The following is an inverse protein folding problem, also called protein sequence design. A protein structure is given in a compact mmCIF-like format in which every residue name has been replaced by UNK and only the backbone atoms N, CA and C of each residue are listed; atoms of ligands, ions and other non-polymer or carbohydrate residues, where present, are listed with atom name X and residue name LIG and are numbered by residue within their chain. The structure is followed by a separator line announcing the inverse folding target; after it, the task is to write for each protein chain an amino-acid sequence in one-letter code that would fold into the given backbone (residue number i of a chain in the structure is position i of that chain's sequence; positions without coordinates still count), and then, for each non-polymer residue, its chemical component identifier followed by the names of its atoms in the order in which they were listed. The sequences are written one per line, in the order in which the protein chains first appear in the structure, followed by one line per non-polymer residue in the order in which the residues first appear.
data_IF_265560524762
#
_entry.id   IF_265560524762
#
_cell.length_a   1.000
_cell.length_b   1.000
_cell.length_c   1.000
_cell.angle_alpha   90.00
_cell.angle_beta   90.00
_cell.angle_gamma   90.00
#
_symmetry.space_group_name_H-M   'P 1'
#
loop_
_entity.id
_entity.type
_entity.pdbx_description
1 polymer ?
#
# COMPACT_ATOMS: atom_id res chain seq x y z
N UNK A 1 -39.55 -51.91 -3.14
CA UNK A 1 -38.32 -51.32 -2.25
C UNK A 1 -37.38 -50.70 -3.30
N UNK A 2 -37.29 -51.16 -4.56
CA UNK A 2 -35.97 -50.65 -5.16
C UNK A 2 -36.53 -49.44 -5.40
N UNK A 3 -37.53 -48.61 -5.74
CA UNK A 3 -38.08 -47.53 -6.55
C UNK A 3 -37.48 -47.12 -5.39
N UNK A 4 -37.51 -47.00 -4.23
CA UNK A 4 -37.11 -45.93 -2.83
C UNK A 4 -35.87 -46.05 -2.37
N UNK A 5 -34.81 -46.99 -2.98
CA UNK A 5 -33.28 -46.60 -2.81
C UNK A 5 -32.87 -45.79 -3.96
N UNK A 6 -33.39 -46.38 -4.81
CA UNK A 6 -33.11 -45.20 -6.26
C UNK A 6 -33.31 -43.39 -6.08
N UNK A 7 -34.53 -43.28 -5.46
CA UNK A 7 -35.19 -42.05 -5.19
C UNK A 7 -34.23 -41.38 -3.97
N UNK A 8 -33.51 -42.10 -3.04
CA UNK A 8 -32.84 -41.91 -2.59
C UNK A 8 -31.42 -41.71 -3.01
N UNK A 9 -30.36 -42.86 -3.86
CA UNK A 9 -29.37 -42.20 -4.07
C UNK A 9 -29.49 -40.76 -5.54
N UNK A 10 -30.56 -40.55 -5.99
CA UNK A 10 -30.55 -39.65 -6.61
C UNK A 10 -30.62 -38.94 -5.86
N UNK A 11 -31.30 -38.25 -4.69
CA UNK A 11 -31.45 -37.42 -3.78
C UNK A 11 -30.12 -37.21 -3.10
N UNK A 12 -29.15 -37.81 -2.96
CA UNK A 12 -28.11 -37.85 -2.27
C UNK A 12 -26.73 -37.20 -3.21
N UNK A 13 -26.78 -37.96 -4.82
CA UNK A 13 -26.14 -36.76 -5.79
C UNK A 13 -25.92 -35.40 -5.96
N UNK A 14 -27.51 -35.15 -5.72
CA UNK A 14 -27.97 -33.76 -5.71
C UNK A 14 -27.43 -33.05 -4.84
N UNK A 15 -27.96 -33.66 -3.22
CA UNK A 15 -27.30 -32.83 -1.99
C UNK A 15 -25.56 -33.13 -2.51
N UNK A 16 -24.92 -33.80 -2.36
CA UNK A 16 -23.76 -34.03 -2.83
C UNK A 16 -23.13 -32.61 -3.76
N UNK A 17 -23.68 -32.78 -5.08
CA UNK A 17 -23.44 -31.82 -5.88
C UNK A 17 -23.81 -30.06 -5.34
N UNK A 18 -24.69 -29.73 -4.71
CA UNK A 18 -25.18 -28.54 -3.66
C UNK A 18 -24.45 -28.37 -2.81
N UNK A 19 -23.69 -29.30 -1.75
CA UNK A 19 -22.70 -28.90 -1.14
C UNK A 19 -21.59 -28.47 -1.82
N UNK A 20 -20.97 -29.01 -2.69
CA UNK A 20 -19.70 -29.13 -3.66
C UNK A 20 -19.97 -27.26 -4.34
N UNK A 21 -20.55 -27.39 -4.89
CA UNK A 21 -21.00 -25.89 -5.63
C UNK A 21 -20.96 -24.34 -4.15
N UNK A 22 -21.31 -25.36 -3.34
CA UNK A 22 -21.44 -24.23 -2.06
C UNK A 22 -19.87 -23.84 -1.50
N UNK A 23 -19.49 -24.94 -1.13
CA UNK A 23 -18.06 -24.97 -0.70
C UNK A 23 -17.13 -24.09 -2.00
N UNK A 24 -17.40 -24.57 -3.07
CA UNK A 24 -16.54 -23.61 -4.29
C UNK A 24 -16.89 -22.13 -4.33
N UNK A 25 -18.02 -21.70 -3.94
CA UNK A 25 -18.70 -20.45 -4.29
C UNK A 25 -17.86 -19.62 -2.76
N UNK A 26 -17.74 -20.41 -1.61
CA UNK A 26 -16.87 -19.47 -1.14
C UNK A 26 -15.40 -19.55 -0.85
N UNK A 27 -14.76 -20.90 -1.41
CA UNK A 27 -13.41 -20.66 -1.39
C UNK A 27 -12.93 -19.87 -2.31
N UNK A 28 -13.90 -19.43 -3.30
CA UNK A 28 -13.87 -18.81 -4.67
C UNK A 28 -14.10 -17.42 -4.20
N UNK A 29 -14.50 -16.89 -3.37
CA UNK A 29 -15.18 -16.05 -2.66
C UNK A 29 -13.64 -15.04 -2.02
N UNK A 30 -13.36 -16.55 -0.64
CA UNK A 30 -12.46 -16.31 -0.04
C UNK A 30 -10.41 -16.09 -0.83
N UNK A 31 -10.54 -16.91 -1.53
CA UNK A 31 -9.08 -16.75 -2.67
C UNK A 31 -9.22 -15.04 -3.28
N UNK A 32 -10.62 -15.16 -3.78
CA UNK A 32 -10.37 -13.69 -4.70
C UNK A 32 -10.35 -12.30 -3.28
N UNK A 33 -10.90 -12.65 -2.43
CA UNK A 33 -10.59 -11.38 -1.00
C UNK A 33 -9.07 -11.70 -0.84
N UNK A 34 -8.30 -12.63 -0.73
CA UNK A 34 -7.26 -12.64 -0.11
C UNK A 34 -6.35 -12.48 -1.24
N UNK A 35 -6.10 -12.58 -2.43
CA UNK A 35 -5.61 -11.96 -3.64
C UNK A 35 -5.89 -10.33 -3.88
N UNK A 36 -6.70 -9.92 -3.30
CA UNK A 36 -7.34 -8.12 -3.06
C UNK A 36 -6.65 -7.82 -1.80
N UNK A 37 -6.34 -8.29 -1.25
CA UNK A 37 -5.31 -7.96 0.36
C UNK A 37 -3.90 -7.58 0.13
N UNK A 38 -3.43 -8.89 -0.78
CA UNK A 38 -2.01 -9.31 -1.32
C UNK A 38 -1.51 -8.33 -2.32
N UNK A 39 -2.90 -8.02 -3.02
CA UNK A 39 -2.80 -7.00 -3.94
C UNK A 39 -2.47 -5.67 -3.31
N UNK A 40 -3.58 -5.11 -2.97
CA UNK A 40 -3.56 -4.15 -1.53
C UNK A 40 -1.94 -4.08 -1.17
N UNK A 41 -1.68 -4.85 0.13
CA UNK A 41 -0.55 -5.03 0.80
C UNK A 41 0.83 -4.97 0.27
N UNK A 42 1.30 -5.35 -1.72
CA UNK A 42 1.91 -5.03 -2.54
C UNK A 42 2.13 -3.44 -2.88
N UNK A 43 0.89 -3.19 -3.37
CA UNK A 43 0.89 -1.99 -3.90
C UNK A 43 1.17 -0.85 -2.94
N UNK A 44 0.95 -0.87 -1.45
CA UNK A 44 1.42 0.05 -0.19
C UNK A 44 3.46 -0.01 -0.33
N UNK A 45 3.66 -1.45 -0.23
CA UNK A 45 5.23 -1.92 -0.28
C UNK A 45 5.69 -1.14 -0.77
N UNK A 46 5.34 -1.52 -2.50
CA UNK A 46 5.72 -0.72 -3.57
C UNK A 46 5.74 1.06 -3.41
N UNK A 47 4.64 1.79 -3.02
CA UNK A 47 4.84 3.05 -2.33
C UNK A 47 5.63 3.80 -1.63
N UNK A 48 5.62 2.72 -0.40
CA UNK A 48 6.86 3.18 0.82
C UNK A 48 8.28 3.04 0.09
N UNK A 49 8.94 2.15 -0.99
CA UNK A 49 10.08 1.83 -2.05
C UNK A 49 10.29 3.14 -2.55
N UNK A 50 8.89 3.52 -3.09
CA UNK A 50 9.34 4.57 -3.93
C UNK A 50 9.53 5.91 -3.48
N UNK A 51 8.62 6.17 -1.92
CA UNK A 51 8.68 7.46 -1.08
C UNK A 51 10.48 7.40 -0.75
N UNK A 52 10.75 6.23 -0.38
CA UNK A 52 11.75 5.86 0.01
C UNK A 52 13.38 6.25 -0.88
N UNK A 53 12.52 5.82 -2.52
CA UNK A 53 13.87 6.31 -3.17
C UNK A 53 14.03 8.05 -3.67
N UNK A 54 12.52 8.70 -2.97
CA UNK A 54 12.26 9.73 -3.25
C UNK A 54 12.98 10.62 -2.11
N UNK A 55 13.23 10.11 -1.30
CA UNK A 55 14.46 11.02 -0.40
C UNK A 55 15.97 10.91 -0.33
N UNK A 56 16.10 9.25 -0.87
CA UNK A 56 17.65 9.56 -1.53
C UNK A 56 17.82 10.35 -2.50
N UNK A 57 16.82 10.78 -2.77
CA UNK A 57 17.48 11.57 -4.34
C UNK A 57 17.41 13.25 -3.99
N UNK A 58 16.32 13.43 -3.00
CA UNK A 58 16.87 15.02 -2.43
C UNK A 58 18.18 15.13 -1.84
N UNK A 59 18.89 13.75 -1.23
CA UNK A 59 19.91 14.25 -0.85
C UNK A 59 21.28 14.03 -1.96
N UNK A 60 20.98 12.78 -2.90
CA UNK A 60 21.85 13.33 -4.38
C UNK A 60 21.55 14.24 -4.89
N UNK A 61 20.74 15.32 -4.97
CA UNK A 61 20.49 16.46 -5.89
C UNK A 61 20.66 16.33 -7.46
N UNK A 62 20.14 14.91 -8.02
CA UNK A 62 20.88 14.36 -9.11
C UNK A 62 19.19 14.49 -9.91
N UNK A 63 19.58 15.37 -11.12
CA UNK A 63 18.52 15.59 -12.06
C UNK A 63 17.57 14.53 -12.87
N UNK A 64 18.85 13.50 -13.52
CA UNK A 64 18.42 12.20 -14.27
C UNK A 64 18.02 11.02 -12.76
N UNK A 65 18.35 11.33 -12.11
CA UNK A 65 17.68 10.26 -11.05
C UNK A 65 16.36 10.73 -10.28
N UNK A 66 16.13 12.07 -10.33
CA UNK A 66 14.52 12.79 -9.98
C UNK A 66 13.25 12.16 -11.27
N UNK A 67 14.25 12.71 -12.66
CA UNK A 67 13.62 12.13 -14.12
C UNK A 67 13.11 10.82 -13.39
N UNK A 68 14.20 9.81 -13.22
CA UNK A 68 13.71 8.95 -13.17
C UNK A 68 12.80 8.26 -12.87
N UNK A 69 13.20 8.74 -11.45
CA UNK A 69 12.13 8.26 -9.77
C UNK A 69 10.63 8.92 -10.27
N UNK A 70 10.53 10.02 -11.30
CA UNK A 70 9.19 10.43 -11.52
C UNK A 70 8.14 9.99 -12.34
N UNK A 71 9.52 9.11 -13.68
CA UNK A 71 9.19 8.08 -14.70
C UNK A 71 7.84 6.77 -13.81
N UNK A 72 8.73 6.46 -13.12
CA UNK A 72 8.60 5.18 -12.53
C UNK A 72 7.33 4.80 -11.34
N UNK A 73 7.38 6.52 -10.83
CA UNK A 73 6.28 6.82 -10.00
C UNK A 73 4.51 7.04 -10.80
N UNK A 74 5.14 7.67 -12.13
CA UNK A 74 4.00 7.57 -12.78
C UNK A 74 3.14 6.04 -13.60
N UNK A 75 4.16 5.34 -13.54
CA UNK A 75 4.08 3.71 -14.44
C UNK A 75 3.90 3.45 -12.93
N UNK A 76 4.34 2.94 -11.46
CA UNK A 76 3.48 2.81 -10.58
C UNK A 76 1.91 3.41 -10.57
N UNK A 77 1.63 4.80 -10.17
CA UNK A 77 0.41 5.20 -10.27
C UNK A 77 -0.59 4.40 -11.20
N UNK A 78 -0.24 4.28 -12.52
CA UNK A 78 -0.77 4.20 -13.54
C UNK A 78 -1.57 2.47 -13.11
N UNK A 79 -0.60 1.40 -12.32
CA UNK A 79 -0.69 0.41 -12.38
C UNK A 79 -1.21 -0.17 -11.14
N UNK A 80 -0.96 0.34 -9.91
CA UNK A 80 -1.15 0.37 -8.82
C UNK A 80 -2.73 1.70 -8.20
N UNK A 81 -2.44 2.38 -8.40
CA UNK A 81 -3.07 3.69 -7.61
C UNK A 81 -5.01 3.13 -7.29
N UNK A 82 -5.62 1.89 -7.77
CA UNK A 82 -6.76 1.33 -7.53
C UNK A 82 -6.39 0.83 -6.24
N UNK A 83 -5.22 0.09 -5.96
CA UNK A 83 -5.34 -0.74 -4.33
C UNK A 83 -4.93 0.22 -3.39
N UNK A 84 -4.59 1.45 -3.81
CA UNK A 84 -3.96 2.38 -2.40
C UNK A 84 -5.28 3.33 -2.28
N UNK A 85 -5.45 3.36 -0.71
CA UNK A 85 -6.68 4.39 -0.05
C UNK A 85 -6.19 5.89 -0.95
N UNK A 86 -7.07 6.58 -0.58
CA UNK A 86 -7.48 7.51 -1.27
C UNK A 86 -6.87 8.78 -0.43
N UNK A 87 -5.85 8.70 0.83
CA UNK A 87 -5.27 9.53 1.36
C UNK A 87 -3.74 9.42 0.77
N UNK A 88 -3.31 8.03 0.74
CA UNK A 88 -2.00 7.73 0.33
C UNK A 88 -1.67 8.00 -1.36
N UNK A 89 -3.00 7.97 -2.21
CA UNK A 89 -3.24 8.05 -3.61
C UNK A 89 -3.26 10.27 -4.07
N UNK A 90 -3.81 10.84 -3.22
CA UNK A 90 -3.57 11.76 -2.99
C UNK A 90 -2.32 12.67 -2.70
N UNK A 91 -1.48 11.97 -2.16
CA UNK A 91 -0.71 12.69 -1.32
C UNK A 91 0.51 12.43 -2.50
N UNK A 92 0.78 10.97 -3.10
CA UNK A 92 0.98 10.15 -3.82
C UNK A 92 1.73 11.26 -4.97
N UNK A 93 0.52 11.96 -5.80
CA UNK A 93 -0.08 13.21 -6.96
C UNK A 93 0.90 14.09 -6.09
N UNK A 94 0.79 14.83 -4.84
CA UNK A 94 1.33 16.19 -4.82
C UNK A 94 2.68 15.88 -4.61
N UNK A 95 3.69 14.87 -3.91
CA UNK A 95 4.94 14.37 -4.30
C UNK A 95 4.93 14.21 -5.44
N UNK A 96 4.74 13.48 -7.04
CA UNK A 96 5.00 13.54 -8.29
C UNK A 96 4.97 14.96 -8.66
N UNK A 97 4.02 15.67 -8.03
CA UNK A 97 3.67 17.36 -8.64
C UNK A 97 4.83 17.77 -8.12
N UNK A 98 5.37 17.96 -6.98
CA UNK A 98 6.24 18.71 -6.45
C UNK A 98 7.46 18.39 -6.96
N UNK A 99 8.19 16.89 -7.17
CA UNK A 99 9.17 16.61 -8.11
C UNK A 99 9.24 17.07 -9.46
N UNK A 100 8.17 16.77 -10.67
CA UNK A 100 8.56 17.50 -11.20
C UNK A 100 9.23 19.20 -11.96
N UNK A 101 8.46 19.63 -10.24
CA UNK A 101 9.46 21.13 -10.37
C UNK A 101 10.26 21.59 -9.41
N UNK A 102 10.82 19.83 -8.84
CA UNK A 102 12.26 20.23 -8.26
C UNK A 102 13.42 20.72 -8.41
N UNK A 103 13.93 21.25 -7.35
CA UNK A 103 14.98 22.12 -7.62
C UNK A 103 16.10 21.86 -6.36
N UNK A 104 17.26 21.34 -6.28
CA UNK A 104 18.44 21.36 -5.24
C UNK A 104 18.28 22.44 -4.88
N UNK A 105 18.30 22.62 -3.12
CA UNK A 105 18.23 23.09 -2.11
C UNK A 105 19.41 24.37 -2.78
N UNK A 106 20.14 24.41 -2.73
CA UNK A 106 21.44 25.23 -3.11
C UNK A 106 20.77 26.01 -4.45
N UNK A 107 20.64 25.88 -5.39
CA UNK A 107 20.23 25.91 -6.39
C UNK A 107 18.65 26.96 -6.33
N UNK A 108 17.94 26.42 -5.13
CA UNK A 108 16.66 27.15 -5.04
C UNK A 108 17.18 28.78 -4.03
N UNK A 109 17.53 27.98 -3.62
CA UNK A 109 18.38 29.32 -2.61
C UNK A 109 19.26 30.66 -3.54
N UNK A 110 19.79 29.67 -4.25
CA UNK A 110 20.86 30.83 -4.97
C UNK A 110 19.78 31.97 -5.67
N UNK A 111 18.37 31.76 -5.81
CA UNK A 111 17.51 32.30 -6.35
C UNK A 111 17.15 33.34 -5.57
N UNK A 112 17.18 33.80 -4.47
CA UNK A 112 16.84 34.31 -3.11
C UNK A 112 17.90 35.34 -2.69
N UNK A 113 17.60 37.05 -2.27
CA UNK A 113 18.59 37.71 -1.95
C UNK A 113 18.78 36.99 -0.40
N UNK A 114 20.19 37.51 -0.07
CA UNK A 114 20.70 36.81 1.20
C UNK A 114 19.52 37.21 2.49
N UNK A 115 18.51 38.41 2.25
CA UNK A 115 17.15 38.60 3.36
C UNK A 115 16.37 37.93 3.37
N UNK A 116 16.07 37.13 2.33
CA UNK A 116 14.85 36.32 1.73
C UNK A 116 15.23 34.98 2.09
N UNK A 117 16.53 34.68 2.18
CA UNK A 117 16.55 32.84 2.13
C UNK A 117 16.30 32.09 3.10
N UNK A 118 16.03 32.88 4.46
CA UNK A 118 15.19 32.79 5.53
C UNK A 118 14.02 31.61 5.34
N UNK A 119 13.22 32.59 4.68
CA UNK A 119 11.55 32.50 4.30
C UNK A 119 11.62 30.94 2.98
N UNK A 120 12.59 31.72 2.26
CA UNK A 120 12.43 30.54 0.99
C UNK A 120 12.77 29.40 1.20
N UNK A 121 14.01 29.03 2.86
CA UNK A 121 14.69 27.59 3.55
C UNK A 121 12.89 27.29 4.11
N UNK A 122 12.46 27.95 4.82
CA UNK A 122 11.27 27.05 5.48
C UNK A 122 9.86 26.93 4.09
N UNK A 123 9.69 27.49 3.27
CA UNK A 123 9.11 26.82 2.16
C UNK A 123 10.00 25.37 1.72
N UNK A 124 10.94 25.41 1.52
CA UNK A 124 11.65 24.03 1.02
C UNK A 124 10.95 23.09 2.24
N UNK A 125 11.54 23.42 3.40
CA UNK A 125 11.47 22.45 4.49
C UNK A 125 9.93 21.80 4.53
N UNK A 126 8.87 22.79 4.50
CA UNK A 126 7.97 22.86 4.60
C UNK A 126 6.92 21.84 3.10
N UNK A 127 7.82 22.02 2.34
CA UNK A 127 7.50 20.65 1.16
C UNK A 127 8.38 19.13 1.40
N UNK A 128 9.54 19.54 2.11
CA UNK A 128 10.02 18.09 2.88
C UNK A 128 9.08 17.04 3.41
N UNK A 129 8.72 17.62 4.51
CA UNK A 129 7.18 17.48 5.49
C UNK A 129 6.32 16.73 4.41
N UNK A 130 5.92 16.91 3.21
CA UNK A 130 5.10 15.95 1.97
C UNK A 130 5.60 14.82 1.81
N UNK A 131 7.34 14.49 2.17
CA UNK A 131 7.27 13.33 2.21
C UNK A 131 7.10 12.37 3.13
N UNK A 132 7.61 13.32 4.44
CA UNK A 132 7.65 12.54 5.37
C UNK A 132 5.58 12.04 5.80
N UNK A 133 5.00 13.06 5.58
CA UNK A 133 3.33 12.54 5.49
C UNK A 133 3.04 11.15 4.67
N UNK A 134 3.38 11.04 3.69
CA UNK A 134 3.56 10.30 2.19
C UNK A 134 3.88 8.86 3.55
N UNK A 135 4.83 8.92 4.20
CA UNK A 135 5.66 7.93 4.56
C UNK A 135 4.67 7.50 5.67
N UNK A 136 3.93 8.48 6.27
CA UNK A 136 3.46 8.07 7.61
C UNK A 136 2.26 7.59 6.93
N UNK A 137 1.52 8.21 6.26
CA UNK A 137 0.25 7.26 5.25
C UNK A 137 0.27 6.27 5.10
N UNK A 138 1.37 5.96 4.25
CA UNK A 138 1.82 4.69 3.91
C UNK A 138 1.55 3.77 5.31
N UNK A 139 2.42 3.89 5.91
CA UNK A 139 2.24 2.63 7.56
C UNK A 139 1.68 2.61 8.68
N UNK A 140 0.53 4.36 7.90
CA UNK A 140 -0.86 3.83 9.35
C UNK A 140 -2.10 2.94 8.62
N UNK A 141 -1.94 3.03 6.73
CA UNK A 141 -2.74 1.89 6.40
C UNK A 141 -2.12 0.83 6.20
N UNK A 142 -1.17 0.21 6.60
CA UNK A 142 -0.17 -1.49 6.65
C UNK A 142 -0.35 -1.46 8.47
N UNK A 143 -0.33 -0.67 8.95
CA UNK A 143 -0.59 -1.33 10.50
C UNK A 143 -1.22 -2.22 10.87
N UNK A 144 -0.65 -3.23 10.96
CA UNK A 144 -1.33 -4.41 11.68
C UNK A 144 -1.96 -4.01 13.26
N UNK A 145 -2.86 -4.15 13.65
CA UNK A 145 -3.40 -4.76 15.10
C UNK A 145 -2.32 -5.14 15.96
N UNK A 146 -1.52 -4.76 16.52
CA UNK A 146 -0.96 -5.70 17.71
C UNK A 146 -1.52 -6.75 17.79
N UNK A 147 -0.86 -8.30 17.37
CA UNK A 147 -1.43 -9.33 18.21
C UNK A 147 -1.85 -9.24 19.41
N UNK A 148 -2.94 -9.27 20.34
CA UNK A 148 -2.91 -9.26 21.50
C UNK A 148 -2.72 -11.11 21.96
N UNK A 149 -1.51 -11.09 22.27
CA UNK A 149 -1.54 -12.54 23.02
C UNK A 149 -2.54 -12.68 24.04
N UNK A 150 -4.00 -13.24 24.15
CA UNK A 150 -4.55 -13.53 24.86
C UNK A 150 -3.71 -14.53 25.98
N UNK A 151 -3.71 -13.44 27.46
CA UNK A 151 -2.84 -14.30 28.54
C UNK A 151 -2.94 -15.71 28.60
N UNK A 152 -4.05 -16.27 28.47
CA UNK A 152 -4.53 -17.91 28.19
C UNK A 152 -3.56 -18.92 28.05
N UNK A 153 -2.69 -18.18 26.79
CA UNK A 153 -1.74 -18.97 25.84
C UNK A 153 -0.62 -19.47 26.75
N UNK A 154 -0.47 -18.05 27.67
CA UNK A 154 0.98 -18.42 28.82
C UNK A 154 0.75 -19.48 29.53
N UNK A 155 -0.66 -19.74 30.09
CA UNK A 155 -1.19 -20.57 31.58
C UNK A 155 -0.55 -22.17 30.65
N UNK A 156 -0.89 -22.40 29.02
CA UNK A 156 -0.73 -23.52 29.13
C UNK A 156 1.22 -24.11 28.59
N UNK A 157 1.62 -22.94 28.75
CA UNK A 157 3.04 -23.74 28.30
C UNK A 157 4.01 -23.79 30.46
N UNK A 158 3.06 -23.01 31.06
CA UNK A 158 3.75 -23.09 32.92
C UNK A 158 3.24 -24.53 33.13
N UNK A 159 2.08 -25.75 32.37
CA UNK A 159 2.25 -26.84 32.99
C UNK A 159 2.68 -27.94 32.00
N UNK A 160 3.89 -27.61 31.22
CA UNK A 160 5.05 -28.55 30.91
C UNK A 160 6.22 -28.73 31.93
#
# INVERSE_FOLDING_TARGET
MEIINGVFAIFGLIIGWLITYIKFKIERKDKFRMAAIEKRLEAHQKAYALCSKFWVVVDTNSRDEITAIIKESREFMSNYSLYLESGTRKKMIEVIGFFNAYCPREEFLSKFSPSKRAEALNTYIKEEKRLNELSRLIQEEVALEPILLNEKVKSAQEIE
#
